data_IF_259308106081
#
_entry.id   IF_259308106081
#
_cell.length_a   1.000
_cell.length_b   1.000
_cell.length_c   1.000
_cell.angle_alpha   90.00
_cell.angle_beta   90.00
_cell.angle_gamma   90.00
#
_symmetry.space_group_name_H-M   'P 1'
#
loop_
_entity.id
_entity.type
_entity.pdbx_description
1 polymer ?
#
# COMPACT_ATOMS: atom_id res chain seq x y z
N UNK A 1 -45.77 6.57 6.60
CA UNK A 1 -45.19 7.93 6.98
C UNK A 1 -43.89 7.96 7.40
N UNK A 2 -42.59 7.90 7.25
CA UNK A 2 -41.34 7.50 7.92
C UNK A 2 -41.09 9.00 7.97
N UNK A 3 -40.83 9.64 9.51
CA UNK A 3 -40.51 11.33 9.30
C UNK A 3 -39.07 11.50 8.83
N UNK A 4 -38.76 11.68 8.10
CA UNK A 4 -37.51 11.87 7.29
C UNK A 4 -37.00 12.88 8.50
N UNK A 5 -36.66 12.31 9.19
CA UNK A 5 -35.69 13.19 10.25
C UNK A 5 -34.63 13.92 9.70
N UNK A 6 -34.66 15.66 9.67
CA UNK A 6 -33.70 16.18 8.86
C UNK A 6 -32.48 15.98 9.70
N UNK A 7 -31.34 15.27 8.95
CA UNK A 7 -30.12 15.28 9.53
C UNK A 7 -29.60 16.55 9.63
N UNK A 8 -29.57 16.62 11.05
CA UNK A 8 -28.88 17.85 11.52
C UNK A 8 -27.02 17.83 11.62
N UNK A 9 -26.52 18.78 11.29
CA UNK A 9 -25.60 19.15 11.64
C UNK A 9 -24.52 18.86 12.80
N UNK A 10 -23.33 18.32 13.18
CA UNK A 10 -22.65 17.80 14.12
C UNK A 10 -23.02 19.11 14.92
N UNK A 11 -22.61 20.24 14.86
CA UNK A 11 -22.59 21.57 15.72
C UNK A 11 -23.58 21.56 16.14
N UNK A 12 -24.95 21.38 15.19
CA UNK A 12 -26.30 21.70 15.60
C UNK A 12 -26.79 20.96 16.51
N UNK A 13 -26.52 19.69 16.34
CA UNK A 13 -26.55 18.64 17.33
C UNK A 13 -26.32 18.56 18.80
N UNK A 14 -25.22 19.04 18.50
CA UNK A 14 -24.19 19.63 19.99
C UNK A 14 -24.41 20.65 20.47
N UNK A 15 -24.80 22.16 19.44
CA UNK A 15 -25.64 23.35 20.07
C UNK A 15 -26.82 22.71 20.88
N UNK A 16 -27.70 21.73 20.23
CA UNK A 16 -29.02 21.79 20.72
C UNK A 16 -28.89 21.14 21.90
N UNK A 17 -27.83 19.84 21.87
CA UNK A 17 -27.95 18.93 23.49
C UNK A 17 -27.51 19.52 24.34
N UNK A 18 -26.25 20.27 24.74
CA UNK A 18 -25.83 21.43 25.63
C UNK A 18 -26.19 22.34 25.89
N UNK A 19 -27.02 23.09 24.65
CA UNK A 19 -28.64 24.43 25.42
C UNK A 19 -29.52 23.87 25.69
N UNK A 20 -30.06 22.33 25.54
CA UNK A 20 -31.15 21.81 25.96
C UNK A 20 -30.63 21.60 27.80
N UNK A 21 -29.61 20.82 28.05
CA UNK A 21 -29.22 20.40 29.01
C UNK A 21 -28.84 21.85 29.55
N UNK A 22 -28.01 22.81 29.49
CA UNK A 22 -28.41 24.17 30.23
C UNK A 22 -29.03 24.98 30.66
N UNK A 23 -30.11 24.39 29.73
CA UNK A 23 -31.58 25.17 29.62
C UNK A 23 -32.63 24.47 30.93
N UNK A 24 -32.22 23.25 31.24
CA UNK A 24 -33.16 22.26 32.22
C UNK A 24 -32.31 22.30 33.26
N UNK A 25 -31.00 22.72 32.87
CA UNK A 25 -30.12 23.03 34.41
C UNK A 25 -30.38 24.10 35.60
N UNK A 26 -30.68 25.29 34.38
CA UNK A 26 -30.76 26.81 34.57
C UNK A 26 -31.76 26.85 35.67
N UNK A 27 -33.15 25.88 34.46
CA UNK A 27 -34.04 26.41 35.71
C UNK A 27 -34.71 25.41 36.45
N UNK A 28 -34.28 24.46 36.88
CA UNK A 28 -33.63 24.05 38.18
C UNK A 28 -33.41 24.61 38.86
N UNK A 29 -32.15 25.11 38.68
CA UNK A 29 -30.92 26.22 39.51
C UNK A 29 -31.98 27.36 39.80
N UNK A 30 -32.75 27.75 38.86
CA UNK A 30 -33.60 29.42 39.36
C UNK A 30 -34.34 28.80 40.39
N UNK A 31 -35.19 27.53 40.05
CA UNK A 31 -36.32 27.34 41.09
C UNK A 31 -36.06 27.16 42.10
N UNK A 32 -34.73 26.34 42.04
CA UNK A 32 -34.27 25.78 43.78
C UNK A 32 -34.35 27.26 44.54
N UNK A 33 -33.42 27.94 43.52
CA UNK A 33 -32.48 29.33 44.59
C UNK A 33 -33.91 30.19 44.54
N UNK A 34 -34.74 30.26 43.77
CA UNK A 34 -36.16 30.90 44.38
C UNK A 34 -36.73 30.35 45.66
N UNK A 35 -36.56 28.88 45.57
CA UNK A 35 -37.69 28.00 46.97
C UNK A 35 -36.85 28.25 48.01
N UNK A 36 -35.41 28.35 47.75
CA UNK A 36 -34.49 28.44 49.05
C UNK A 36 -34.64 29.94 49.42
N UNK A 37 -34.50 30.81 48.82
CA UNK A 37 -34.46 32.40 49.07
C UNK A 37 -35.90 32.59 49.78
N UNK A 38 -37.39 32.39 49.76
CA UNK A 38 -38.34 32.49 50.55
C UNK A 38 -38.09 31.74 51.18
N UNK A 39 -37.16 30.41 51.76
CA UNK A 39 -37.54 29.96 52.63
C UNK A 39 -36.60 30.88 53.98
N UNK A 40 -35.75 31.30 53.49
CA UNK A 40 -34.29 31.99 54.12
C UNK A 40 -34.85 33.29 54.68
N UNK A 41 -35.95 34.17 53.32
CA UNK A 41 -36.89 34.94 54.32
C UNK A 41 -37.53 35.13 55.30
N UNK A 42 -38.48 33.68 55.37
CA UNK A 42 -39.12 33.74 56.53
C UNK A 42 -38.96 33.00 57.76
N UNK A 43 -37.64 32.55 57.56
CA UNK A 43 -36.87 32.49 58.87
C UNK A 43 -36.71 33.66 59.25
N UNK A 44 -35.92 34.33 58.50
CA UNK A 44 -35.01 35.60 58.93
C UNK A 44 -36.48 36.86 59.48
N UNK A 45 -38.00 36.94 58.82
CA UNK A 45 -38.84 37.23 59.30
C UNK A 45 -38.96 36.88 60.92
N UNK A 46 -39.16 35.71 60.75
CA UNK A 46 -39.20 35.09 62.10
C UNK A 46 -38.77 35.78 63.26
N UNK A 47 -37.34 35.17 63.01
CA UNK A 47 -36.34 35.30 63.91
C UNK A 47 -36.40 37.07 64.49
N UNK A 48 -36.60 38.18 63.55
CA UNK A 48 -37.12 39.20 63.86
C UNK A 48 -38.25 39.83 64.85
N UNK A 49 -39.43 38.80 64.24
CA UNK A 49 -40.33 39.08 65.42
C UNK A 49 -40.18 38.29 66.64
N UNK A 50 -38.77 37.32 67.19
CA UNK A 50 -38.81 37.00 68.07
C UNK A 50 -37.66 37.25 69.28
N UNK A 51 -37.26 38.36 69.06
CA UNK A 51 -36.54 39.45 69.70
C UNK A 51 -35.42 38.61 70.49
N UNK A 52 -34.85 37.65 70.23
CA UNK A 52 -33.72 36.97 70.62
C UNK A 52 -32.19 37.46 69.97
N UNK A 53 -32.21 38.36 71.69
CA UNK A 53 -30.49 38.72 71.28
C UNK A 53 -29.12 37.91 71.81
N UNK A 54 -29.09 36.71 70.40
CA UNK A 54 -28.01 36.04 70.87
C UNK A 54 -26.74 36.20 69.43
N UNK A 55 -25.49 37.38 69.24
CA UNK A 55 -25.08 37.07 68.18
C UNK A 55 -24.36 35.77 67.78
N UNK A 56 -24.41 34.65 68.90
CA UNK A 56 -22.95 33.77 68.59
C UNK A 56 -24.05 32.92 67.30
N UNK A 57 -25.42 32.85 68.07
CA UNK A 57 -26.31 31.99 66.80
C UNK A 57 -26.24 32.52 65.49
N UNK A 58 -25.66 33.73 65.74
CA UNK A 58 -26.87 34.60 63.84
C UNK A 58 -25.38 34.02 63.27
N UNK A 59 -23.75 33.69 63.62
CA UNK A 59 -22.76 33.37 62.48
C UNK A 59 -22.70 32.01 62.23
N UNK A 60 -23.31 31.09 63.30
CA UNK A 60 -23.78 29.72 63.07
C UNK A 60 -24.46 29.28 61.81
N UNK A 61 -25.74 30.24 61.83
CA UNK A 61 -26.87 30.24 60.96
C UNK A 61 -26.07 30.66 60.03
N UNK A 62 -26.07 31.82 59.69
CA UNK A 62 -25.29 32.16 58.47
C UNK A 62 -24.28 31.11 57.62
N UNK A 63 -23.49 30.69 58.48
CA UNK A 63 -22.90 29.63 57.78
C UNK A 63 -22.88 28.16 57.52
N UNK A 64 -24.60 28.36 58.14
CA UNK A 64 -25.50 27.23 57.38
C UNK A 64 -25.97 27.42 56.39
N UNK A 65 -26.84 28.92 56.18
CA UNK A 65 -27.43 29.02 55.26
C UNK A 65 -26.67 29.34 54.26
N UNK A 66 -25.15 29.33 54.00
CA UNK A 66 -24.55 29.82 53.23
C UNK A 66 -23.56 28.58 52.60
N UNK A 67 -23.81 27.56 53.63
CA UNK A 67 -23.35 25.68 52.96
C UNK A 67 -24.78 25.48 52.34
N UNK A 68 -26.01 25.63 52.65
CA UNK A 68 -27.39 25.42 52.15
C UNK A 68 -26.94 25.42 50.71
N UNK A 69 -27.07 26.87 50.57
CA UNK A 69 -26.96 27.49 49.44
C UNK A 69 -25.79 27.26 48.33
N UNK A 70 -24.40 27.14 48.90
CA UNK A 70 -23.71 26.95 47.82
C UNK A 70 -23.25 25.48 47.74
N UNK A 71 -23.61 24.50 48.33
CA UNK A 71 -23.26 23.03 48.31
C UNK A 71 -24.00 22.23 46.94
N UNK A 72 -25.41 22.55 47.04
CA UNK A 72 -26.23 21.90 45.73
C UNK A 72 -25.86 22.65 44.59
N UNK A 73 -25.68 23.98 44.38
CA UNK A 73 -25.24 24.70 43.76
C UNK A 73 -23.74 24.24 42.84
N UNK A 74 -22.27 23.76 44.02
CA UNK A 74 -21.91 23.32 43.17
C UNK A 74 -21.48 22.09 42.51
N UNK A 75 -22.45 21.31 43.87
CA UNK A 75 -22.87 19.72 43.03
C UNK A 75 -24.11 20.05 41.30
N UNK A 76 -24.83 20.61 40.78
CA UNK A 76 -25.86 20.41 39.96
C UNK A 76 -24.74 21.40 38.81
N UNK A 77 -23.90 22.40 39.10
CA UNK A 77 -22.70 22.71 38.10
C UNK A 77 -22.05 21.58 37.50
N UNK A 78 -21.36 20.83 38.64
CA UNK A 78 -20.25 19.58 38.58
C UNK A 78 -21.26 18.85 37.68
N UNK A 79 -22.38 17.94 38.15
CA UNK A 79 -23.57 17.25 37.27
C UNK A 79 -23.73 17.76 35.94
N UNK A 80 -23.53 18.92 35.52
CA UNK A 80 -23.49 19.61 34.34
C UNK A 80 -22.87 19.34 32.93
N UNK A 81 -21.72 19.81 34.16
CA UNK A 81 -20.26 19.82 33.03
C UNK A 81 -20.31 18.05 32.91
N UNK A 82 -20.29 16.83 34.20
CA UNK A 82 -20.40 15.59 33.76
C UNK A 82 -21.40 15.46 32.32
N UNK A 83 -22.48 15.54 32.78
CA UNK A 83 -23.36 15.42 31.74
C UNK A 83 -23.08 15.80 29.91
N UNK A 84 -22.88 17.30 29.77
CA UNK A 84 -22.18 17.75 28.79
C UNK A 84 -20.80 17.23 28.17
N UNK A 85 -19.79 16.41 29.46
CA UNK A 85 -18.79 15.58 28.83
C UNK A 85 -19.17 14.23 28.35
N UNK A 86 -20.01 13.59 28.95
CA UNK A 86 -20.88 12.72 28.41
C UNK A 86 -21.60 12.85 26.62
N UNK A 87 -22.09 13.88 26.37
CA UNK A 87 -22.49 14.03 25.52
C UNK A 87 -21.71 14.50 24.47
N UNK A 88 -20.84 15.12 24.37
CA UNK A 88 -19.83 15.22 23.96
C UNK A 88 -18.85 14.35 23.53
N UNK A 89 -18.61 13.07 24.30
CA UNK A 89 -17.67 12.13 23.99
C UNK A 89 -18.34 11.59 23.28
N UNK A 90 -20.04 11.10 23.43
CA UNK A 90 -21.24 10.33 22.93
C UNK A 90 -21.09 10.48 21.17
N UNK A 91 -21.37 12.26 20.82
CA UNK A 91 -21.57 12.85 19.68
C UNK A 91 -20.01 12.62 18.76
N UNK A 92 -18.96 12.65 19.14
CA UNK A 92 -17.57 12.48 18.67
C UNK A 92 -17.62 11.08 18.24
N UNK A 93 -17.68 10.19 18.96
CA UNK A 93 -17.12 8.99 19.01
C UNK A 93 -16.87 8.41 17.83
N UNK A 94 -18.35 8.41 16.74
CA UNK A 94 -18.26 8.04 15.39
C UNK A 94 -16.79 8.49 14.73
N UNK A 95 -16.70 9.45 14.83
CA UNK A 95 -14.96 10.09 14.37
C UNK A 95 -13.73 9.67 14.48
N UNK A 96 -13.79 9.05 15.99
CA UNK A 96 -12.70 8.31 16.52
C UNK A 96 -12.66 6.60 15.70
N UNK A 97 -13.76 6.26 15.35
CA UNK A 97 -14.08 4.79 14.85
C UNK A 97 -13.31 5.11 13.30
N UNK A 98 -14.11 6.28 12.76
CA UNK A 98 -13.74 6.36 11.29
C UNK A 98 -11.99 6.75 11.05
N UNK A 99 -11.42 7.05 12.18
CA UNK A 99 -9.80 7.87 12.34
C UNK A 99 -9.04 5.76 12.45
N UNK A 100 -9.72 5.02 13.35
CA UNK A 100 -8.82 3.95 13.71
C UNK A 100 -9.34 3.36 12.55
N UNK A 101 -10.78 3.15 11.70
CA UNK A 101 -10.92 2.38 10.63
C UNK A 101 -9.98 2.90 9.12
N UNK A 102 -9.37 3.99 9.38
CA UNK A 102 -8.33 4.11 8.43
C UNK A 102 -7.13 4.23 8.38
N UNK A 103 -7.02 4.37 9.89
CA UNK A 103 -5.41 3.68 10.30
C UNK A 103 -5.51 2.19 10.03
N UNK A 104 -6.09 1.31 10.57
CA UNK A 104 -6.19 -0.45 10.22
C UNK A 104 -5.81 -0.59 8.92
N UNK A 105 -6.34 -0.19 7.93
CA UNK A 105 -6.65 -0.31 6.30
C UNK A 105 -5.16 -0.02 5.82
N UNK A 106 -4.40 -0.90 4.96
CA UNK A 106 -3.51 -1.26 4.68
C UNK A 106 -4.08 -1.47 3.12
N UNK A 107 -2.81 -1.11 2.30
CA UNK A 107 -3.25 -1.13 0.55
C UNK A 107 -4.55 -1.74 -0.39
N UNK A 108 -4.12 -3.05 0.66
CA UNK A 108 -5.39 -4.57 0.33
C UNK A 108 -6.70 -3.92 0.49
N UNK A 109 -6.69 -3.27 1.31
CA UNK A 109 -8.30 -3.52 2.04
C UNK A 109 -9.50 -2.61 1.51
N UNK A 110 -9.41 -2.62 0.43
CA UNK A 110 -10.63 -1.67 -0.50
C UNK A 110 -11.99 -1.78 -0.10
N UNK A 111 -12.24 -2.81 1.05
CA UNK A 111 -13.68 -2.74 1.04
C UNK A 111 -14.56 -1.12 1.68
N UNK A 112 -15.74 -1.29 1.29
CA UNK A 112 -16.36 -0.01 1.57
C UNK A 112 -16.48 0.44 2.99
N UNK A 113 -16.64 1.74 3.45
CA UNK A 113 -16.40 2.24 4.88
C UNK A 113 -17.74 2.24 5.43
N UNK A 114 -18.14 1.39 5.56
CA UNK A 114 -19.59 0.77 6.51
C UNK A 114 -20.18 1.71 7.61
N UNK A 115 -19.58 2.85 8.22
CA UNK A 115 -19.88 3.57 9.27
C UNK A 115 -21.41 4.26 9.40
N UNK A 116 -21.89 3.40 9.76
CA UNK A 116 -23.62 4.54 9.99
C UNK A 116 -23.51 5.59 11.00
N UNK A 117 -23.27 6.91 10.81
CA UNK A 117 -23.31 7.56 11.54
C UNK A 117 -24.85 8.44 11.09
N UNK A 118 -25.43 9.10 12.18
CA UNK A 118 -26.83 9.78 11.98
C UNK A 118 -26.40 11.37 12.20
N UNK A 119 -25.07 11.81 11.62
CA UNK A 119 -24.91 13.51 11.24
C UNK A 119 -24.03 13.38 9.97
N UNK A 120 -24.73 14.47 9.31
CA UNK A 120 -24.45 14.42 7.89
C UNK A 120 -23.25 14.80 7.58
N UNK A 121 -22.57 15.64 8.28
CA UNK A 121 -21.41 15.92 7.80
C UNK A 121 -20.15 14.66 7.58
N UNK A 122 -20.28 13.62 9.07
CA UNK A 122 -19.83 12.23 8.93
C UNK A 122 -19.93 11.39 8.05
N UNK A 123 -21.34 10.83 7.54
CA UNK A 123 -21.93 10.73 6.60
C UNK A 123 -21.31 11.02 5.08
N UNK A 124 -20.78 12.49 4.81
CA UNK A 124 -20.39 12.77 3.01
C UNK A 124 -19.30 12.93 3.40
N UNK A 125 -18.40 12.95 4.51
CA UNK A 125 -16.84 12.08 4.44
C UNK A 125 -16.74 11.09 3.98
N UNK A 126 -17.43 9.93 4.63
CA UNK A 126 -17.02 8.71 4.34
C UNK A 126 -17.59 8.62 3.16
N UNK A 127 -19.03 9.05 2.34
CA UNK A 127 -19.31 9.40 1.36
C UNK A 127 -18.21 9.33 0.23
N UNK A 128 -17.60 10.48 0.26
CA UNK A 128 -16.18 11.41 -0.47
C UNK A 128 -15.16 9.99 -0.58
N UNK A 129 -15.29 9.55 0.81
CA UNK A 129 -13.59 8.46 0.97
C UNK A 129 -13.89 7.62 0.06
N UNK A 130 -15.46 6.80 0.16
CA UNK A 130 -15.79 5.80 -0.96
C UNK A 130 -15.88 5.88 -2.40
N UNK A 131 -16.43 7.24 -2.41
CA UNK A 131 -16.71 7.70 -4.20
C UNK A 131 -14.89 7.30 -4.57
N UNK A 132 -13.63 7.89 -3.99
CA UNK A 132 -12.53 8.42 -3.62
C UNK A 132 -11.79 6.62 -3.74
N UNK A 133 -11.97 5.73 -3.11
CA UNK A 133 -11.91 4.23 -3.26
C UNK A 133 -12.55 3.26 -4.34
N UNK A 134 -13.85 3.61 -4.92
CA UNK A 134 -14.41 3.52 -5.58
C UNK A 134 -13.76 3.58 -7.22
N UNK A 135 -13.50 5.19 -7.14
CA UNK A 135 -12.26 5.42 -8.82
C UNK A 135 -10.85 5.13 -8.42
N UNK A 136 -10.54 4.89 -7.06
CA UNK A 136 -9.29 4.28 -7.08
C UNK A 136 -8.93 2.45 -7.72
N UNK A 137 -10.21 1.80 -7.51
CA UNK A 137 -10.46 0.44 -7.69
C UNK A 137 -10.83 0.44 -9.39
N UNK A 138 -11.66 1.31 -9.35
CA UNK A 138 -11.95 1.39 -11.10
C UNK A 138 -10.61 2.06 -12.24
N UNK A 139 -10.07 2.91 -12.04
CA UNK A 139 -8.81 3.11 -12.81
C UNK A 139 -7.90 1.90 -12.42
N UNK A 140 -7.32 1.15 -11.44
CA UNK A 140 -6.96 0.08 -10.97
C UNK A 140 -7.15 -0.74 -12.05
N UNK A 141 -8.66 -1.31 -11.90
CA UNK A 141 -8.99 -2.47 -12.48
C UNK A 141 -9.13 -2.15 -14.53
N UNK A 142 -9.38 -0.37 -14.89
CA UNK A 142 -9.00 -0.35 -16.04
C UNK A 142 -7.41 -0.41 -16.67
N UNK A 143 -6.39 -0.41 -16.09
CA UNK A 143 -5.65 -0.68 -16.50
C UNK A 143 -5.11 -1.87 -16.25
N UNK A 144 -5.68 -2.91 -15.49
CA UNK A 144 -5.88 -4.28 -15.27
C UNK A 144 -6.23 -4.61 -16.87
N UNK A 145 -7.79 -4.40 -17.33
CA UNK A 145 -8.07 -5.03 -18.47
C UNK A 145 -7.32 -4.39 -19.94
N UNK A 146 -6.58 -2.87 -19.83
CA UNK A 146 -5.96 -2.33 -20.92
C UNK A 146 -4.75 -2.94 -20.82
N UNK A 147 -3.87 -3.60 -20.13
CA UNK A 147 -2.52 -4.61 -20.52
C UNK A 147 -2.76 -5.64 -21.52
N UNK A 148 -3.82 -6.57 -20.73
CA UNK A 148 -4.62 -7.80 -21.76
C UNK A 148 -4.90 -7.69 -22.79
N UNK A 149 -5.76 -6.60 -23.35
CA UNK A 149 -6.24 -6.71 -24.56
C UNK A 149 -5.30 -6.08 -25.15
N UNK A 150 -4.20 -5.09 -25.06
CA UNK A 150 -2.66 -4.63 -25.69
C UNK A 150 -2.16 -5.68 -26.21
N UNK A 151 -2.32 -6.39 -25.34
CA UNK A 151 -1.36 -7.83 -25.95
C UNK A 151 -2.25 -8.30 -27.16
N UNK A 152 -3.28 -8.75 -26.98
CA UNK A 152 -3.98 -9.47 -28.01
C UNK A 152 -4.01 -8.81 -29.32
N UNK A 153 -4.13 -7.24 -29.15
CA UNK A 153 -4.21 -6.38 -30.08
C UNK A 153 -3.12 -6.12 -30.79
N UNK A 154 -1.85 -6.42 -30.00
CA UNK A 154 -0.47 -6.11 -31.01
C UNK A 154 -0.02 -7.25 -31.99
N UNK A 155 -0.52 -8.52 -31.01
CA UNK A 155 0.07 -10.11 -31.66
C UNK A 155 -0.68 -10.11 -32.87
N UNK A 156 -2.01 -9.34 -33.33
CA UNK A 156 -2.77 -9.60 -34.49
C UNK A 156 -2.28 -8.60 -35.67
N UNK A 157 -2.13 -7.77 -35.54
CA UNK A 157 -1.06 -6.76 -36.51
C UNK A 157 0.15 -6.98 -36.86
N UNK A 158 0.98 -7.81 -35.53
CA UNK A 158 2.18 -8.00 -35.67
C UNK A 158 2.64 -9.45 -36.78
N UNK A 159 1.39 -10.44 -36.56
CA UNK A 159 1.15 -11.74 -37.07
C UNK A 159 1.21 -11.36 -38.93
N UNK A 160 0.51 -10.18 -38.67
CA UNK A 160 0.23 -9.72 -40.38
C UNK A 160 1.44 -9.05 -41.30
N UNK A 161 2.36 -8.40 -40.30
CA UNK A 161 3.50 -8.14 -40.86
C UNK A 161 4.20 -9.19 -40.96
N UNK A 162 4.41 -10.34 -39.95
CA UNK A 162 5.35 -11.15 -40.24
C UNK A 162 4.30 -12.03 -41.88
N UNK A 163 2.98 -12.34 -41.56
CA UNK A 163 3.03 -12.77 -43.13
C UNK A 163 2.90 -12.37 -44.29
N UNK A 164 3.49 -11.08 -44.45
CA UNK A 164 3.69 -10.04 -45.40
C UNK A 164 5.06 -10.41 -45.62
N UNK A 165 5.70 -10.43 -44.68
CA UNK A 165 7.43 -10.51 -44.90
C UNK A 165 7.57 -12.08 -45.81
N UNK A 166 6.88 -12.80 -45.07
CA UNK A 166 6.76 -14.32 -45.75
C UNK A 166 6.47 -14.56 -47.43
N UNK A 167 5.35 -13.52 -47.42
CA UNK A 167 5.12 -13.41 -48.68
C UNK A 167 5.65 -12.79 -49.80
N UNK A 168 6.23 -11.50 -49.15
CA UNK A 168 7.49 -10.88 -50.25
C UNK A 168 8.58 -11.87 -50.17
N UNK A 169 9.18 -12.52 -49.02
CA UNK A 169 9.76 -13.26 -49.66
C UNK A 169 9.76 -14.82 -50.73
N UNK A 170 8.87 -15.36 -50.29
CA UNK A 170 8.56 -16.14 -51.95
C UNK A 170 8.58 -15.35 -52.93
N UNK A 171 7.80 -14.25 -53.35
CA UNK A 171 7.00 -13.51 -53.93
C UNK A 171 8.28 -13.18 -54.87
N UNK A 172 9.25 -12.31 -54.24
CA UNK A 172 10.43 -11.84 -54.81
C UNK A 172 11.70 -12.24 -54.67
N UNK A 173 11.80 -13.45 -54.02
CA UNK A 173 12.75 -14.34 -53.60
C UNK A 173 14.54 -12.93 -53.10
N UNK A 174 13.68 -12.36 -52.07
CA UNK A 174 14.18 -11.41 -50.95
C UNK A 174 14.32 -12.19 -49.73
N UNK A 175 15.94 -12.09 -49.53
CA UNK A 175 16.10 -12.57 -47.89
C UNK A 175 15.59 -11.64 -47.27
N UNK A 176 14.33 -11.93 -46.20
CA UNK A 176 14.05 -11.42 -44.95
C UNK A 176 13.70 -12.23 -43.89
N UNK A 177 14.68 -13.54 -44.07
CA UNK A 177 15.22 -13.94 -42.45
C UNK A 177 15.54 -12.98 -41.48
N UNK A 178 16.62 -12.38 -41.51
CA UNK A 178 16.90 -11.04 -40.62
C UNK A 178 15.86 -10.40 -40.34
N UNK A 179 14.63 -10.03 -40.98
CA UNK A 179 14.19 -9.11 -40.72
C UNK A 179 12.92 -10.03 -40.03
N UNK A 180 12.56 -10.68 -40.07
CA UNK A 180 11.39 -11.53 -39.77
C UNK A 180 12.10 -11.99 -38.16
N UNK A 181 13.22 -12.51 -38.04
CA UNK A 181 14.16 -12.57 -37.02
C UNK A 181 13.88 -11.68 -35.75
N UNK A 182 14.01 -10.21 -36.01
CA UNK A 182 14.17 -8.87 -35.76
C UNK A 182 12.31 -8.79 -35.60
N UNK A 183 11.70 -9.39 -36.22
CA UNK A 183 10.24 -8.97 -35.69
C UNK A 183 9.47 -9.97 -34.84
N UNK A 184 10.57 -11.72 -34.59
CA UNK A 184 9.92 -12.63 -33.90
C UNK A 184 10.86 -11.82 -32.75
N UNK A 185 12.08 -11.49 -32.21
CA UNK A 185 12.34 -10.68 -30.91
C UNK A 185 11.68 -9.93 -30.40
N UNK A 186 11.21 -8.52 -31.38
CA UNK A 186 9.83 -7.94 -30.85
C UNK A 186 8.48 -8.10 -30.41
N UNK A 187 8.17 -9.43 -30.88
CA UNK A 187 7.33 -9.95 -30.13
C UNK A 187 7.32 -10.58 -29.00
N UNK A 188 8.60 -11.51 -29.25
CA UNK A 188 8.78 -11.91 -27.50
C UNK A 188 9.03 -10.84 -26.42
N UNK A 189 9.86 -9.73 -27.05
CA UNK A 189 9.98 -8.50 -25.96
C UNK A 189 8.56 -7.98 -25.52
N UNK A 190 7.52 -7.56 -26.76
CA UNK A 190 6.04 -7.49 -26.61
C UNK A 190 5.43 -8.43 -25.27
N UNK A 191 5.74 -9.69 -25.66
CA UNK A 191 4.73 -10.52 -24.18
C UNK A 191 5.45 -10.16 -23.28
N UNK A 192 6.82 -10.36 -22.98
CA UNK A 192 7.34 -10.45 -21.71
C UNK A 192 7.47 -8.86 -20.95
N UNK A 193 7.28 -7.68 -21.86
CA UNK A 193 6.55 -6.68 -20.72
C UNK A 193 5.25 -6.63 -20.98
N UNK A 194 4.30 -7.62 -21.38
CA UNK A 194 2.53 -7.46 -20.98
C UNK A 194 2.40 -8.83 -20.22
N UNK A 195 3.63 -9.90 -20.00
CA UNK A 195 3.41 -10.63 -19.16
C UNK A 195 4.16 -10.48 -17.53
N UNK A 196 4.86 -9.07 -17.44
CA UNK A 196 5.76 -8.38 -16.55
C UNK A 196 4.15 -7.80 -16.33
N UNK A 197 3.37 -6.34 -17.10
CA UNK A 197 2.81 -5.81 -16.49
C UNK A 197 1.23 -6.86 -16.04
N UNK A 198 1.22 -7.73 -16.53
CA UNK A 198 0.23 -8.55 -16.13
C UNK A 198 0.68 -9.56 -14.86
N UNK A 199 1.76 -9.72 -14.13
CA UNK A 199 1.97 -10.39 -13.44
C UNK A 199 2.41 -9.45 -12.19
N UNK A 200 3.46 -8.42 -12.41
CA UNK A 200 3.37 -7.52 -11.10
C UNK A 200 2.70 -6.66 -10.81
N UNK A 201 1.01 -7.30 -11.29
CA UNK A 201 -0.47 -6.37 -10.33
C UNK A 201 -0.79 -7.70 -9.88
N UNK A 202 -1.08 -8.71 -9.91
CA UNK A 202 -0.96 -9.70 -8.33
C UNK A 202 0.12 -9.47 -7.60
N UNK A 203 1.14 -9.13 -7.35
CA UNK A 203 2.23 -9.53 -6.40
C UNK A 203 2.00 -8.03 -5.69
N UNK A 204 1.03 -7.22 -6.38
CA UNK A 204 1.05 -5.75 -5.60
C UNK A 204 -0.68 -6.17 -4.64
N UNK A 205 -1.15 -6.99 -5.06
CA UNK A 205 -1.64 -7.33 -3.85
C UNK A 205 -1.49 -8.29 -2.04
N UNK A 206 -0.51 -8.22 -1.79
CA UNK A 206 0.46 -8.80 -0.53
C UNK A 206 0.55 -10.64 -0.81
N UNK A 207 0.44 -10.94 -1.73
CA UNK A 207 0.31 -12.58 -1.75
C UNK A 207 1.46 -13.04 -2.30
N UNK A 208 2.73 -12.80 -1.33
CA UNK A 208 4.36 -12.97 -1.09
C UNK A 208 4.22 -15.23 -0.75
N UNK A 209 4.67 -16.09 -1.90
CA UNK A 209 4.34 -17.32 -1.20
C UNK A 209 5.95 -17.36 -1.18
N UNK A 210 6.23 -18.47 -0.50
CA UNK A 210 6.96 -18.91 0.27
C UNK A 210 8.17 -19.80 -1.07
N UNK A 211 8.86 -19.49 -1.62
CA UNK A 211 9.51 -19.75 -3.03
C UNK A 211 10.94 -20.30 -2.81
N UNK A 212 10.86 -21.73 -3.31
CA UNK A 212 12.76 -22.16 -3.38
C UNK A 212 13.40 -21.90 -4.49
N UNK A 213 14.44 -21.19 -4.43
CA UNK A 213 15.01 -20.70 -5.21
C UNK A 213 15.43 -21.99 -6.44
N UNK A 214 16.17 -22.58 -5.19
CA UNK A 214 16.62 -24.21 -6.32
C UNK A 214 15.27 -25.06 -7.24
N UNK A 215 14.34 -25.26 -6.01
CA UNK A 215 13.10 -26.39 -6.23
C UNK A 215 12.23 -25.54 -7.54
N UNK A 216 12.12 -24.72 -6.82
CA UNK A 216 10.48 -23.73 -7.87
C UNK A 216 11.03 -22.92 -9.22
N UNK A 217 12.37 -21.94 -9.43
CA UNK A 217 12.99 -21.23 -9.97
C UNK A 217 13.72 -22.30 -10.91
N UNK A 218 15.18 -22.27 -10.55
CA UNK A 218 16.46 -22.59 -11.39
C UNK A 218 15.78 -24.53 -12.00
N UNK A 219 15.79 -24.89 -11.00
CA UNK A 219 15.48 -26.78 -11.71
C UNK A 219 14.61 -26.56 -12.49
N UNK A 220 13.34 -25.78 -12.61
CA UNK A 220 12.11 -25.61 -13.75
C UNK A 220 12.58 -25.39 -14.88
N UNK A 221 13.51 -24.31 -14.77
CA UNK A 221 14.02 -23.18 -15.62
C UNK A 221 15.10 -24.20 -16.66
N UNK A 222 15.67 -25.03 -15.92
CA UNK A 222 17.35 -26.19 -16.27
C UNK A 222 17.38 -26.21 -17.66
N UNK A 223 16.33 -27.05 -18.23
CA UNK A 223 16.23 -27.72 -19.74
C UNK A 223 15.89 -26.69 -20.74
N UNK A 224 15.29 -25.86 -20.58
CA UNK A 224 14.59 -24.53 -21.05
C UNK A 224 16.14 -24.28 -21.51
N UNK A 225 16.70 -23.49 -20.18
CA UNK A 225 18.13 -22.98 -20.12
C UNK A 225 19.25 -23.70 -20.90
N UNK A 226 19.14 -24.58 -20.88
CA UNK A 226 20.15 -25.44 -21.53
C UNK A 226 20.43 -25.86 -22.51
N UNK A 227 18.95 -25.98 -23.22
CA UNK A 227 18.87 -26.30 -24.79
C UNK A 227 19.12 -24.69 -25.86
N UNK A 228 18.83 -23.62 -24.74
CA UNK A 228 19.01 -22.44 -25.16
C UNK A 228 20.77 -22.18 -25.86
N UNK A 229 21.66 -22.49 -24.37
CA UNK A 229 22.78 -22.27 -24.36
C UNK A 229 23.89 -23.32 -25.35
N UNK A 230 22.94 -24.48 -25.43
CA UNK A 230 23.61 -25.55 -26.76
C UNK A 230 23.84 -25.05 -27.62
N UNK A 231 23.21 -24.02 -28.61
CA UNK A 231 22.98 -23.48 -29.93
C UNK A 231 24.66 -22.48 -29.97
N UNK A 232 25.10 -22.67 -28.81
CA UNK A 232 26.60 -21.67 -28.85
C UNK A 232 27.58 -22.82 -28.20
N UNK A 233 27.31 -23.57 -28.06
CA UNK A 233 27.89 -25.08 -27.17
C UNK A 233 28.74 -23.89 -25.67
N UNK A 234 27.27 -23.59 -24.98
CA UNK A 234 27.95 -22.88 -23.99
C UNK A 234 27.18 -23.45 -23.27
N UNK A 235 27.57 -24.30 -21.82
CA UNK A 235 27.20 -24.99 -20.56
C UNK A 235 26.44 -24.30 -19.28
N UNK A 236 26.03 -24.59 -19.02
CA UNK A 236 24.72 -23.43 -17.97
C UNK A 236 25.33 -24.50 -16.36
N UNK A 237 26.29 -24.12 -15.29
CA UNK A 237 26.87 -24.54 -14.36
C UNK A 237 26.00 -24.09 -13.11
N UNK A 238 25.51 -25.07 -12.79
CA UNK A 238 24.85 -24.88 -11.44
C UNK A 238 26.15 -25.54 -10.12
N UNK A 239 25.63 -24.17 -9.01
CA UNK A 239 26.59 -24.69 -7.09
C UNK A 239 26.93 -26.36 -7.47
N UNK A 240 28.04 -26.69 -6.93
CA UNK A 240 27.90 -27.99 -6.22
C UNK A 240 26.93 -27.93 -4.95
N UNK A 241 26.50 -28.38 -4.81
CA UNK A 241 25.02 -28.51 -3.31
C UNK A 241 24.98 -27.48 -2.70
N UNK A 242 23.83 -26.55 -3.57
CA UNK A 242 23.68 -25.67 -3.34
C UNK A 242 22.32 -25.56 -1.98
N UNK A 243 22.25 -25.46 -0.63
CA UNK A 243 21.48 -25.17 0.38
C UNK A 243 19.91 -24.68 -0.65
N UNK A 244 19.22 -24.71 -0.56
CA UNK A 244 18.23 -24.23 -0.93
C UNK A 244 17.58 -22.74 -0.57
N UNK A 245 16.90 -21.93 -0.95
CA UNK A 245 17.03 -20.54 -0.64
C UNK A 245 15.88 -20.47 -0.76
N UNK A 246 14.68 -20.12 0.70
CA UNK A 246 13.96 -19.79 0.74
C UNK A 246 13.61 -17.50 0.72
N UNK A 247 12.74 -17.50 -0.08
CA UNK A 247 12.70 -15.77 -0.66
C UNK A 247 10.97 -15.52 -0.74
N UNK A 248 10.59 -14.39 -0.15
CA UNK A 248 9.24 -14.38 -0.33
C UNK A 248 9.13 -13.20 -2.02
N UNK A 249 7.98 -14.45 -2.71
CA UNK A 249 8.08 -14.10 -3.46
C UNK A 249 6.94 -15.03 -4.61
N UNK A 250 7.13 -14.64 -6.35
CA UNK A 250 6.03 -15.45 -6.81
C UNK A 250 7.11 -16.29 -7.82
N UNK A 251 7.05 -17.50 -7.97
CA UNK A 251 8.17 -18.07 -8.55
C UNK A 251 8.06 -18.06 -10.51
N UNK A 252 7.24 -17.67 -10.63
CA UNK A 252 6.94 -17.51 -12.10
C UNK A 252 7.61 -16.12 -12.31
N UNK A 253 7.04 -15.30 -11.79
CA UNK A 253 8.24 -13.82 -11.97
C UNK A 253 9.95 -14.42 -11.71
N UNK A 254 10.17 -14.98 -10.80
CA UNK A 254 11.58 -15.08 -10.39
C UNK A 254 11.82 -16.18 -11.60
N UNK A 255 11.28 -17.32 -12.40
CA UNK A 255 11.81 -18.09 -13.07
C UNK A 255 12.31 -17.33 -14.36
N UNK A 256 11.45 -15.83 -15.12
CA UNK A 256 11.47 -15.08 -15.90
C UNK A 256 12.52 -13.93 -15.65
N UNK A 257 12.61 -13.58 -14.09
CA UNK A 257 14.22 -12.78 -13.73
C UNK A 257 15.54 -13.57 -14.23
N UNK A 258 15.33 -14.94 -13.82
CA UNK A 258 16.51 -16.16 -13.98
C UNK A 258 16.58 -15.93 -15.49
N UNK A 259 15.43 -16.29 -16.52
CA UNK A 259 15.74 -16.22 -17.81
C UNK A 259 16.43 -15.02 -18.56
N UNK A 260 15.86 -13.75 -18.13
CA UNK A 260 16.28 -12.43 -18.40
C UNK A 260 18.06 -12.62 -18.65
N UNK A 261 18.32 -13.02 -17.08
CA UNK A 261 19.08 -12.47 -16.78
C UNK A 261 20.74 -14.03 -17.68
N UNK A 262 20.28 -14.69 -17.86
CA UNK A 262 20.72 -16.12 -18.35
C UNK A 262 20.87 -15.74 -20.26
N UNK A 263 19.98 -14.99 -20.59
CA UNK A 263 19.45 -15.02 -22.15
C UNK A 263 20.56 -13.40 -22.12
N UNK A 264 21.26 -12.64 -21.40
CA UNK A 264 21.95 -11.73 -21.66
C UNK A 264 23.40 -12.35 -20.95
N UNK A 265 23.25 -12.87 -20.54
CA UNK A 265 24.98 -14.04 -20.48
C UNK A 265 25.00 -14.45 -21.79
N UNK A 266 24.54 -15.24 -21.86
CA UNK A 266 24.39 -16.19 -23.60
C UNK A 266 24.93 -15.48 -24.81
N UNK A 267 23.63 -14.21 -24.54
CA UNK A 267 24.43 -13.38 -26.07
C UNK A 267 25.92 -12.76 -25.91
N UNK A 268 26.12 -12.48 -24.74
CA UNK A 268 27.46 -11.13 -24.54
C UNK A 268 28.69 -12.40 -24.51
N UNK A 269 28.56 -13.68 -24.12
CA UNK A 269 29.38 -14.81 -23.66
C UNK A 269 30.26 -15.30 -25.12
N UNK A 270 31.41 -15.35 -25.59
CA UNK A 270 31.84 -16.03 -26.28
C UNK A 270 30.97 -17.79 -26.28
N UNK A 271 31.53 -18.29 -27.71
CA UNK A 271 31.06 -19.45 -28.18
C UNK A 271 32.16 -20.68 -26.97
N UNK A 272 31.62 -21.46 -26.72
CA UNK A 272 32.39 -22.92 -25.92
C UNK A 272 32.41 -22.33 -24.44
N UNK A 273 31.74 -21.39 -23.98
CA UNK A 273 32.43 -20.72 -22.23
C UNK A 273 31.10 -20.87 -21.71
N UNK A 274 31.22 -20.77 -20.46
CA UNK A 274 30.37 -21.33 -19.27
C UNK A 274 29.56 -20.36 -18.65
N UNK A 275 28.66 -20.58 -18.21
CA UNK A 275 27.75 -19.58 -17.43
C UNK A 275 27.43 -20.43 -16.32
N UNK A 276 27.62 -19.48 -15.17
CA UNK A 276 27.27 -20.23 -13.92
C UNK A 276 26.32 -19.37 -13.21
N UNK A 277 25.34 -20.09 -12.61
CA UNK A 277 24.40 -19.69 -11.57
C UNK A 277 24.81 -19.88 -9.81
N UNK A 278 24.62 -18.44 -9.31
CA UNK A 278 24.39 -18.86 -7.67
C UNK A 278 23.59 -18.55 -7.01
N UNK A 279 23.80 -19.25 -6.19
CA UNK A 279 22.47 -18.81 -5.16
C UNK A 279 23.10 -18.70 -3.35
N UNK A 280 22.82 -17.61 -2.77
CA UNK A 280 23.64 -18.01 -1.70
C UNK A 280 22.20 -17.34 -0.09
N UNK A 281 22.48 -18.13 0.90
CA UNK A 281 21.45 -17.44 1.57
C UNK A 281 21.85 -16.46 3.06
N UNK A 282 23.21 -15.50 2.98
CA UNK A 282 23.74 -14.78 3.70
C UNK A 282 24.37 -13.78 3.02
N UNK A 283 24.05 -12.53 3.80
CA UNK A 283 22.94 -12.35 5.00
C UNK A 283 21.59 -11.89 4.45
N UNK A 284 21.15 -11.46 2.81
CA UNK A 284 19.98 -11.40 2.31
C UNK A 284 19.95 -12.77 1.32
N UNK A 285 19.29 -13.10 0.82
CA UNK A 285 18.88 -14.09 -0.36
C UNK A 285 19.80 -13.93 -1.88
N UNK A 286 20.63 -13.93 -2.33
CA UNK A 286 21.43 -13.49 -3.30
C UNK A 286 21.12 -14.93 -4.87
N UNK A 287 20.46 -14.36 -5.77
CA UNK A 287 20.97 -15.27 -7.12
C UNK A 287 21.47 -13.61 -7.58
N UNK A 288 22.79 -14.93 -8.26
CA UNK A 288 23.62 -14.28 -9.09
C UNK A 288 23.93 -15.06 -10.71
N UNK A 289 23.64 -14.21 -11.72
CA UNK A 289 24.37 -14.86 -13.38
C UNK A 289 25.64 -14.33 -13.13
N UNK A 290 26.93 -15.14 -13.46
CA UNK A 290 28.50 -15.19 -13.95
C UNK A 290 28.45 -15.71 -15.85
N UNK A 291 28.77 -14.54 -16.39
CA UNK A 291 28.90 -14.89 -17.87
C UNK A 291 30.78 -14.74 -17.85
N UNK A 292 31.41 -15.04 -19.11
CA UNK A 292 32.57 -15.07 -19.06
C UNK A 292 32.74 -13.72 -21.00
N UNK A 293 32.11 -12.87 -20.78
CA UNK A 293 31.92 -12.03 -21.46
C UNK A 293 32.87 -11.21 -21.60
N UNK A 294 33.10 -10.01 -22.52
CA UNK A 294 34.01 -8.91 -22.41
C UNK A 294 34.01 -8.00 -21.64
N UNK A 295 32.93 -8.27 -20.67
CA UNK A 295 32.76 -7.43 -19.76
C UNK A 295 32.11 -5.99 -20.14
N UNK A 296 31.34 -5.29 -18.55
CA UNK A 296 31.31 -3.87 -19.33
C UNK A 296 32.42 -2.75 -19.21
N UNK A 297 32.17 -2.13 -20.09
CA UNK A 297 33.04 -0.82 -20.00
C UNK A 297 32.72 -0.48 -18.12
N UNK A 298 33.70 0.44 -17.65
CA UNK A 298 34.17 0.88 -16.53
C UNK A 298 33.53 2.21 -16.21
N UNK A 299 33.44 2.80 -17.62
CA UNK A 299 32.70 4.35 -17.16
C UNK A 299 31.34 3.94 -17.20
N UNK A 300 30.97 3.19 -17.79
CA UNK A 300 29.03 2.80 -17.67
C UNK A 300 28.98 2.23 -16.56
N UNK A 301 29.87 1.41 -16.02
CA UNK A 301 29.49 0.31 -14.81
C UNK A 301 28.92 0.91 -13.43
N UNK A 302 29.51 1.96 -12.93
CA UNK A 302 29.26 2.71 -11.90
C UNK A 302 27.87 3.49 -11.80
N UNK A 303 27.73 3.80 -13.36
CA UNK A 303 26.20 4.71 -13.61
C UNK A 303 25.41 3.69 -13.94
N UNK A 304 25.46 2.73 -14.07
CA UNK A 304 24.25 1.67 -14.73
C UNK A 304 23.75 1.08 -13.64
N UNK A 305 24.63 0.42 -12.12
CA UNK A 305 24.27 0.29 -10.73
C UNK A 305 23.78 1.27 -10.01
N UNK A 306 24.22 2.21 -10.20
CA UNK A 306 23.34 3.68 -9.80
C UNK A 306 22.12 3.48 -10.31
N UNK A 307 21.97 3.96 -11.14
CA UNK A 307 20.75 3.68 -12.19
C UNK A 307 19.54 2.86 -11.95
N UNK A 308 20.67 1.50 -11.73
CA UNK A 308 19.24 0.66 -11.31
C UNK A 308 18.82 0.65 -10.11
N UNK A 309 19.63 0.98 -9.20
CA UNK A 309 19.12 1.63 -7.63
C UNK A 309 17.90 2.67 -7.94
N UNK A 310 17.63 3.62 -8.87
CA UNK A 310 17.09 4.92 -8.82
C UNK A 310 16.23 4.50 -10.22
N UNK A 311 16.26 4.03 -10.99
CA UNK A 311 15.57 4.47 -12.49
C UNK A 311 13.84 4.80 -12.52
N UNK A 312 14.09 6.21 -12.37
CA UNK A 312 12.77 6.64 -13.42
C UNK A 312 13.19 6.62 -15.08
N UNK A 313 11.57 5.92 -15.52
CA UNK A 313 12.06 5.14 -16.92
C UNK A 313 12.69 5.84 -18.15
N UNK A 314 13.65 7.23 -17.66
CA UNK A 314 14.07 8.13 -19.04
C UNK A 314 15.85 7.84 -19.90
N UNK A 315 16.03 6.43 -19.50
CA UNK A 315 17.05 5.86 -19.90
C UNK A 315 16.99 4.63 -20.96
N UNK A 316 16.26 5.04 -22.35
CA UNK A 316 16.47 3.72 -22.90
C UNK A 316 17.41 3.30 -24.03
N UNK A 317 18.78 3.48 -23.23
CA UNK A 317 19.84 2.58 -23.63
C UNK A 317 20.43 1.18 -23.09
N UNK A 318 19.33 0.68 -22.16
CA UNK A 318 19.54 -0.61 -21.58
C UNK A 318 18.66 -1.57 -22.44
N UNK A 319 19.01 -2.68 -22.97
CA UNK A 319 18.45 -3.71 -23.24
C UNK A 319 17.16 -4.33 -22.42
N UNK A 320 16.30 -4.18 -22.86
CA UNK A 320 14.68 -4.85 -22.54
C UNK A 320 14.75 -5.76 -21.60
N UNK A 321 16.04 -6.47 -21.75
CA UNK A 321 15.68 -7.87 -20.46
C UNK A 321 16.36 -7.32 -19.09
N UNK A 322 17.31 -5.97 -18.94
CA UNK A 322 17.71 -5.56 -17.70
C UNK A 322 16.59 -4.91 -17.16
N UNK A 323 15.41 -4.39 -18.22
CA UNK A 323 14.98 -3.48 -17.55
C UNK A 323 13.57 -4.13 -16.71
N UNK A 324 13.56 -5.22 -17.23
CA UNK A 324 12.20 -6.17 -16.78
C UNK A 324 13.05 -7.34 -15.56
N UNK A 325 14.45 -7.60 -15.48
CA UNK A 325 15.12 -7.91 -13.79
C UNK A 325 14.97 -6.86 -13.44
N UNK A 326 15.32 -5.79 -13.21
CA UNK A 326 15.14 -4.78 -12.44
C UNK A 326 13.38 -4.26 -12.10
N UNK A 327 12.77 -4.24 -12.96
CA UNK A 327 11.22 -4.71 -12.13
C UNK A 327 11.01 -5.39 -11.32
N UNK A 328 11.24 -6.70 -11.73
CA UNK A 328 10.53 -8.11 -11.02
C UNK A 328 11.44 -7.80 -9.53
N UNK A 329 12.81 -7.26 -9.69
CA UNK A 329 13.67 -7.30 -8.05
C UNK A 329 13.06 -6.38 -7.47
N UNK A 330 12.40 -5.43 -8.23
CA UNK A 330 11.57 -4.07 -7.11
C UNK A 330 10.29 -4.65 -6.56
N UNK A 331 9.71 -5.44 -7.50
CA UNK A 331 8.25 -5.96 -6.88
C UNK A 331 8.66 -6.86 -5.31
N UNK A 332 9.91 -7.98 -5.77
CA UNK A 332 10.31 -7.98 -4.71
C UNK A 332 10.54 -7.28 -3.50
N UNK A 333 10.91 -6.42 -3.55
CA UNK A 333 11.21 -5.29 -2.78
C UNK A 333 13.09 -5.48 -2.76
N UNK A 334 13.78 -6.61 -3.75
CA UNK A 334 15.30 -6.72 -3.41
C UNK A 334 16.06 -5.26 -4.01
N UNK A 335 17.14 -5.44 -4.50
CA UNK A 335 18.09 -4.44 -5.10
C UNK A 335 19.05 -5.33 -6.06
N UNK A 336 18.87 -4.98 -7.79
CA UNK A 336 19.68 -5.35 -8.27
C UNK A 336 21.35 -4.71 -8.82
N UNK A 337 21.85 -5.54 -9.19
CA UNK A 337 23.25 -5.26 -9.29
C UNK A 337 23.88 -5.85 -10.42
N UNK A 338 25.41 -5.20 -10.98
CA UNK A 338 25.40 -5.80 -12.42
C UNK A 338 27.15 -5.12 -12.36
N UNK A 339 28.18 -6.01 -12.02
CA UNK A 339 29.57 -5.48 -12.35
C UNK A 339 30.22 -6.36 -12.87
N UNK A 340 31.49 -6.08 -12.94
CA UNK A 340 32.79 -7.17 -13.95
C UNK A 340 33.26 -7.52 -12.92
N UNK A 341 33.49 -8.92 -13.17
CA UNK A 341 34.05 -10.41 -12.51
C UNK A 341 35.11 -9.47 -12.18
N UNK A 342 36.16 -10.33 -11.10
CA UNK A 342 36.94 -10.18 -10.22
C UNK A 342 38.14 -10.55 -10.27
N UNK A 343 37.71 -12.40 -11.10
CA UNK A 343 38.20 -13.65 -11.06
C UNK A 343 39.15 -13.66 -12.52
N UNK A 344 38.01 -13.62 -13.28
CA UNK A 344 37.86 -13.48 -15.04
C UNK A 344 37.64 -12.39 -16.03
N UNK A 345 37.73 -12.15 -16.90
CA UNK A 345 36.85 -11.75 -17.98
C UNK A 345 35.24 -11.84 -18.02
N UNK A 346 34.87 -11.24 -17.91
CA UNK A 346 33.06 -11.31 -17.96
C UNK A 346 32.35 -10.19 -16.71
N UNK A 347 30.76 -10.81 -16.94
CA UNK A 347 29.94 -9.88 -15.89
C UNK A 347 29.13 -10.71 -14.71
N UNK A 348 29.31 -10.34 -13.66
CA UNK A 348 28.39 -10.69 -12.70
C UNK A 348 27.20 -9.87 -12.63
N UNK A 349 25.98 -10.51 -12.41
CA UNK A 349 24.40 -10.00 -12.53
C UNK A 349 24.14 -10.92 -11.40
N UNK A 350 23.40 -9.99 -10.20
CA UNK A 350 23.04 -10.39 -8.98
C UNK A 350 21.68 -9.43 -8.26
N UNK A 351 20.62 -10.26 -8.18
CA UNK A 351 19.56 -9.77 -7.11
C UNK A 351 19.76 -10.28 -5.61
N UNK A 352 19.76 -9.29 -4.54
CA UNK A 352 19.28 -9.32 -3.22
C UNK A 352 18.06 -9.23 -3.27
N UNK A 353 17.54 -10.66 -2.86
CA UNK A 353 15.99 -10.99 -2.64
C UNK A 353 15.60 -10.99 -1.12
N UNK A 354 14.47 -10.70 -0.39
CA UNK A 354 14.05 -10.84 1.22
C UNK A 354 13.78 -12.19 1.28
N UNK A 355 14.39 -12.62 2.53
CA UNK A 355 14.25 -14.37 2.98
C UNK A 355 13.02 -14.07 3.46
N UNK A 356 12.59 -15.10 3.35
CA UNK A 356 11.35 -15.12 4.20
C UNK A 356 11.50 -15.53 5.67
#
# INVERSE_FOLDING_TARGET
>A
MRFRQRAMTLRQRLMLTIGLILLVFQLISTFWLWHESTEQIQLFEQALRDNRNNDRHIMHEIREAVASLIVPGVFMVSLTLLICYQAVRRITRPLAELQKELEARTADNLAPIAIHSSTLEIESVVSAINQLVTRLTTTLDNERLFTADVAHELRTPLSGVRLHLELLSKTHHIDVAPLIARLDQMMDSVSQLLQLARVGQSFSSGNYQEVKLLEDVILPSYDELNTMLETRQQTLLLPESPADVVVRGDATLLRMLLRNLVENAHRYSPEGTHITIHISAAPDAIMAVEDEGPGIDESKCGKLSEAFVRMDSRYGGIGLGLSIVSRITQLHQGQFFLQNRTDRTGTRAWVLLKKA
#
